data_IF_251581377517
#
_entry.id   IF_251581377517
#
_cell.length_a   1.000
_cell.length_b   1.000
_cell.length_c   1.000
_cell.angle_alpha   90.00
_cell.angle_beta   90.00
_cell.angle_gamma   90.00
#
_symmetry.space_group_name_H-M   'P 1'
#
loop_
_entity.id
_entity.type
_entity.pdbx_description
1 polymer ?
#
# COMPACT_ATOMS: atom_id res chain seq x y z
N UNK A 1 -1.84 -66.00 -46.27
CA UNK A 1 -2.24 -66.10 -44.48
C UNK A 1 -0.85 -64.63 -44.16
N UNK A 2 -2.00 -62.99 -44.72
CA UNK A 2 -1.08 -62.20 -44.05
C UNK A 2 -1.86 -61.45 -42.81
N UNK A 3 -0.91 -61.17 -41.64
CA UNK A 3 -1.16 -60.95 -40.57
C UNK A 3 -1.24 -59.47 -40.34
N UNK A 4 -2.33 -58.81 -40.34
CA UNK A 4 -2.23 -57.02 -40.19
C UNK A 4 -2.18 -56.43 -38.67
N UNK A 5 -1.09 -56.05 -38.12
CA UNK A 5 -1.01 -55.60 -37.16
C UNK A 5 -1.52 -54.03 -36.72
N UNK A 6 -2.53 -54.35 -35.80
CA UNK A 6 -2.75 -53.02 -35.99
C UNK A 6 -2.57 -52.27 -34.45
N UNK A 7 -1.16 -51.36 -34.67
CA UNK A 7 -0.78 -50.28 -33.78
C UNK A 7 -1.74 -49.25 -33.29
N UNK A 8 -2.58 -49.35 -31.93
CA UNK A 8 -2.80 -48.71 -30.82
C UNK A 8 -2.18 -47.89 -30.74
N UNK A 9 -1.99 -46.30 -31.39
CA UNK A 9 -1.67 -45.49 -30.71
C UNK A 9 -2.52 -44.24 -29.37
N UNK A 10 -1.65 -44.96 -28.36
CA UNK A 10 -2.33 -44.12 -26.65
C UNK A 10 -2.07 -42.69 -26.67
N UNK A 11 -2.68 -42.00 -27.27
CA UNK A 11 -2.43 -40.38 -26.95
C UNK A 11 -2.73 -39.83 -25.39
N UNK A 12 -1.27 -40.18 -24.98
CA UNK A 12 -1.38 -39.45 -23.24
C UNK A 12 -1.93 -38.04 -23.56
N UNK A 13 -3.01 -37.73 -22.97
CA UNK A 13 -3.47 -36.12 -22.97
C UNK A 13 -2.64 -35.55 -21.95
N UNK A 14 -1.61 -34.76 -22.09
CA UNK A 14 -1.63 -34.83 -20.27
C UNK A 14 -2.05 -32.83 -20.43
N UNK A 15 -3.14 -33.12 -19.49
CA UNK A 15 -4.02 -32.30 -18.59
C UNK A 15 -2.87 -31.10 -18.22
N UNK A 16 -2.32 -30.27 -18.25
CA UNK A 16 -2.36 -29.03 -18.08
C UNK A 16 -2.88 -28.40 -17.36
N UNK A 17 -3.00 -28.91 -15.71
CA UNK A 17 -3.09 -28.30 -14.52
C UNK A 17 -2.92 -26.85 -14.75
N UNK A 18 -3.47 -25.85 -15.04
CA UNK A 18 -3.85 -24.36 -15.09
C UNK A 18 -3.22 -24.50 -13.36
N UNK A 19 -2.11 -23.47 -12.87
CA UNK A 19 -1.67 -23.12 -12.04
C UNK A 19 -2.56 -22.35 -11.22
N UNK A 20 -3.21 -22.60 -10.18
CA UNK A 20 -3.88 -21.56 -9.48
C UNK A 20 -3.00 -20.45 -9.15
N UNK A 21 -3.85 -18.99 -9.67
CA UNK A 21 -3.75 -17.74 -9.72
C UNK A 21 -3.17 -17.38 -7.97
N UNK A 22 -2.06 -16.95 -7.88
CA UNK A 22 -1.38 -16.53 -6.40
C UNK A 22 -1.90 -15.53 -5.85
N UNK A 23 -3.34 -15.27 -4.84
CA UNK A 23 -3.43 -13.89 -4.02
C UNK A 23 -2.59 -13.16 -3.26
N UNK A 24 -2.45 -12.37 -3.37
CA UNK A 24 -1.12 -11.08 -2.65
C UNK A 24 -2.48 -10.16 -2.42
N UNK A 25 -2.76 -9.90 -1.07
CA UNK A 25 -3.29 -9.32 -0.66
C UNK A 25 -2.16 -7.92 0.15
N UNK A 26 -2.73 -6.53 -0.24
CA UNK A 26 -1.66 -5.39 0.33
C UNK A 26 -2.16 -4.31 0.42
N UNK A 27 -1.58 -3.78 1.33
CA UNK A 27 -2.00 -2.43 2.17
C UNK A 27 -1.65 -1.10 0.76
N UNK A 28 -2.19 -0.51 0.06
CA UNK A 28 -2.88 1.05 -0.29
C UNK A 28 -1.26 1.51 -0.44
N UNK A 29 -0.70 1.77 0.18
CA UNK A 29 0.47 2.67 0.53
C UNK A 29 1.52 1.88 -0.31
N UNK A 30 1.42 0.28 -0.20
CA UNK A 30 2.54 -0.70 -1.35
C UNK A 30 1.90 -0.50 -3.00
N UNK A 31 0.68 0.07 -3.28
CA UNK A 31 0.18 0.31 -4.21
C UNK A 31 1.38 0.34 -5.67
N UNK A 32 1.55 1.82 -5.43
CA UNK A 32 2.44 2.51 -6.40
C UNK A 32 3.72 1.63 -6.77
N UNK A 33 4.45 0.95 -5.48
CA UNK A 33 5.93 0.65 -5.89
C UNK A 33 5.40 -1.37 -6.68
N UNK A 34 4.27 -1.65 -5.98
CA UNK A 34 3.93 -2.89 -6.43
C UNK A 34 3.37 -3.35 -7.48
N UNK A 35 2.65 -2.03 -8.10
CA UNK A 35 2.51 -2.14 -9.59
C UNK A 35 3.57 -2.02 -10.63
N UNK A 36 4.49 -0.87 -10.00
CA UNK A 36 5.75 -0.59 -10.70
C UNK A 36 6.67 -2.20 -10.71
N UNK A 37 6.39 -3.04 -10.05
CA UNK A 37 7.32 -4.34 -9.86
C UNK A 37 6.73 -5.23 -10.38
N UNK A 38 5.49 -5.10 -11.28
CA UNK A 38 4.07 -6.17 -11.81
C UNK A 38 4.78 -7.45 -12.55
N UNK A 39 5.85 -6.83 -13.01
CA UNK A 39 6.54 -7.86 -14.26
C UNK A 39 7.33 -8.64 -13.88
N UNK A 40 8.26 -8.22 -12.10
CA UNK A 40 8.81 -9.01 -11.79
C UNK A 40 8.19 -10.19 -10.59
N UNK A 41 6.76 -9.82 -10.51
CA UNK A 41 5.97 -10.69 -9.88
C UNK A 41 5.17 -11.96 -10.81
N UNK A 42 5.34 -12.04 -11.85
CA UNK A 42 5.18 -12.66 -13.02
C UNK A 42 6.39 -13.81 -13.30
N UNK A 43 6.99 -14.55 -12.55
CA UNK A 43 8.04 -15.49 -13.37
C UNK A 43 6.80 -16.73 -13.93
N UNK A 44 6.30 -16.92 -13.18
CA UNK A 44 5.68 -18.68 -13.87
C UNK A 44 3.85 -18.70 -13.62
N UNK A 45 3.51 -17.85 -12.67
CA UNK A 45 2.56 -17.82 -12.30
C UNK A 45 1.84 -16.45 -12.11
N UNK A 46 0.34 -15.79 -13.24
CA UNK A 46 -0.34 -14.97 -12.77
C UNK A 46 -0.55 -14.29 -11.23
N UNK A 47 -0.06 -13.55 -10.34
CA UNK A 47 -0.55 -13.36 -9.50
C UNK A 47 -1.74 -12.12 -9.46
N UNK A 48 -2.85 -11.82 -8.34
CA UNK A 48 -3.97 -11.59 -8.57
C UNK A 48 -3.52 -10.30 -7.13
N UNK A 49 -3.24 -9.44 -7.39
CA UNK A 49 -2.44 -8.89 -6.19
C UNK A 49 -3.99 -7.43 -6.37
N UNK A 50 -4.59 -7.19 -4.80
CA UNK A 50 -5.57 -6.40 -4.45
C UNK A 50 -4.62 -5.56 -3.24
N UNK A 51 -5.51 -4.39 -2.94
CA UNK A 51 -5.21 -3.07 -2.39
C UNK A 51 -6.22 -3.08 -1.81
N UNK A 52 -5.71 -2.47 -0.40
CA UNK A 52 -6.99 -1.93 0.41
C UNK A 52 -6.31 -0.77 1.50
N UNK A 53 -7.11 -0.41 2.54
CA UNK A 53 -6.44 0.25 3.33
C UNK A 53 -6.55 -0.77 4.46
N UNK A 54 -5.33 -0.43 5.30
CA UNK A 54 -5.01 -1.09 6.79
C UNK A 54 -6.33 -1.44 7.40
N UNK A 55 -6.93 -1.34 7.84
CA UNK A 55 -8.26 -1.43 8.68
C UNK A 55 -9.21 -2.43 7.51
N UNK A 56 -9.39 -2.24 6.37
CA UNK A 56 -10.09 -3.28 5.72
C UNK A 56 -9.60 -4.26 5.57
N UNK A 57 -8.04 -4.36 5.74
CA UNK A 57 -7.35 -6.13 5.36
C UNK A 57 -7.55 -6.69 6.93
N UNK A 58 -7.63 -5.87 7.99
CA UNK A 58 -7.53 -6.11 9.39
C UNK A 58 -8.80 -6.85 9.16
N UNK A 59 -10.17 -6.41 8.67
CA UNK A 59 -11.38 -6.70 8.56
C UNK A 59 -11.75 -8.08 7.73
N UNK A 60 -11.26 -8.24 6.36
CA UNK A 60 -11.11 -9.30 5.46
C UNK A 60 -10.37 -10.43 6.35
N UNK A 61 -8.87 -10.50 6.72
CA UNK A 61 -8.73 -11.22 7.52
C UNK A 61 -9.38 -11.96 8.38
N UNK A 62 -9.76 -10.75 9.79
CA UNK A 62 -11.15 -11.25 10.71
C UNK A 62 -12.25 -11.95 9.95
N UNK A 63 -12.53 -11.70 8.73
CA UNK A 63 -13.86 -12.99 8.20
C UNK A 63 -13.27 -14.02 7.62
N UNK A 64 -12.15 -14.28 7.79
CA UNK A 64 -11.99 -15.65 7.37
C UNK A 64 -10.72 -15.57 5.93
N UNK A 65 -10.45 -14.59 5.37
CA UNK A 65 -9.88 -14.10 4.39
C UNK A 65 -8.55 -14.79 4.57
N UNK A 66 -7.86 -15.62 3.73
CA UNK A 66 -6.44 -16.15 3.69
C UNK A 66 -5.77 -15.61 1.90
N UNK A 67 -5.14 -14.90 2.43
CA UNK A 67 -4.10 -14.50 0.34
C UNK A 67 -3.38 -15.83 0.60
N UNK A 68 -2.07 -15.92 -0.46
CA UNK A 68 -1.04 -16.57 0.22
C UNK A 68 -0.24 -15.79 0.19
N UNK A 69 -0.29 -14.67 -0.37
CA UNK A 69 0.92 -13.56 0.48
C UNK A 69 0.38 -11.95 1.21
N UNK A 70 0.53 -12.02 2.21
CA UNK A 70 0.13 -10.60 3.17
C UNK A 70 1.58 -9.01 2.48
N UNK A 71 1.05 -8.02 2.59
CA UNK A 71 1.98 -6.75 2.70
C UNK A 71 1.33 -6.01 3.33
N UNK A 72 1.32 -5.64 4.61
CA UNK A 72 0.55 -5.01 5.82
C UNK A 72 1.61 -4.92 7.08
N UNK A 73 0.95 -3.62 7.59
CA UNK A 73 1.53 -3.18 8.96
C UNK A 73 2.81 -4.20 9.44
N UNK A 74 3.61 -3.63 9.93
CA UNK A 74 4.69 -4.45 10.75
C UNK A 74 4.00 -5.33 11.90
N UNK A 75 3.23 -5.05 12.82
CA UNK A 75 2.25 -5.27 13.48
C UNK A 75 0.64 -6.29 13.61
N UNK A 76 0.47 -5.76 12.16
CA UNK A 76 -0.74 -6.97 11.84
C UNK A 76 0.48 -8.02 11.57
N UNK A 77 1.09 -8.58 11.00
CA UNK A 77 1.85 -9.45 10.85
C UNK A 77 2.57 -10.20 11.76
N UNK A 78 2.82 -9.05 12.92
CA UNK A 78 3.19 -10.34 14.62
C UNK A 78 2.05 -10.51 14.93
N UNK A 79 1.09 -9.78 14.77
CA UNK A 79 -0.34 -10.67 15.14
C UNK A 79 -0.67 -11.86 14.72
N UNK A 80 -0.38 -12.30 13.45
CA UNK A 80 -0.69 -13.49 12.51
C UNK A 80 0.25 -14.05 12.57
N UNK A 81 1.46 -14.04 12.51
CA UNK A 81 2.54 -14.80 13.39
C UNK A 81 2.04 -15.97 14.64
N UNK A 82 1.91 -14.71 15.75
CA UNK A 82 1.25 -15.43 16.99
C UNK A 82 0.43 -16.07 17.02
N UNK A 83 -0.56 -15.86 16.22
CA UNK A 83 -2.17 -16.48 16.09
C UNK A 83 -1.62 -17.88 15.07
N UNK A 84 -0.45 -18.40 14.39
CA UNK A 84 -0.26 -19.35 13.54
C UNK A 84 -0.58 -19.14 12.24
N UNK A 85 -1.15 -17.63 12.13
CA UNK A 85 -1.86 -17.47 10.18
C UNK A 85 -0.98 -16.85 9.45
N UNK A 86 0.33 -17.05 9.80
CA UNK A 86 1.23 -16.53 8.60
C UNK A 86 2.53 -17.32 9.55
N UNK A 87 3.83 -17.74 8.22
CA UNK A 87 4.88 -18.72 8.61
C UNK A 87 5.73 -17.62 8.86
N UNK A 88 6.17 -17.50 10.12
CA UNK A 88 7.55 -16.61 10.50
C UNK A 88 8.64 -16.45 10.01
N UNK A 89 9.04 -17.62 9.16
CA UNK A 89 10.34 -17.78 7.84
C UNK A 89 10.19 -17.16 7.67
N UNK A 90 8.96 -16.68 6.80
CA UNK A 90 9.06 -16.11 5.71
C UNK A 90 8.76 -14.34 5.76
N UNK A 91 8.50 -14.31 6.92
CA UNK A 91 8.63 -12.69 7.58
C UNK A 91 9.55 -11.74 6.90
N UNK A 92 9.36 -10.90 5.82
CA UNK A 92 10.61 -9.75 5.14
C UNK A 92 9.84 -8.47 5.22
N UNK A 93 10.99 -7.74 5.97
CA UNK A 93 10.61 -5.97 5.96
C UNK A 93 10.37 -5.44 4.64
N UNK A 94 9.99 -4.88 4.49
CA UNK A 94 9.32 -4.49 3.18
C UNK A 94 10.08 -2.81 3.03
N UNK A 95 9.87 -1.93 4.25
CA UNK A 95 10.46 -0.96 4.29
C UNK A 95 9.41 -0.26 5.03
N UNK A 96 9.57 1.32 5.73
CA UNK A 96 8.54 2.13 6.31
C UNK A 96 8.18 3.27 5.81
N UNK A 97 7.09 3.83 5.67
CA UNK A 97 6.95 4.94 4.90
C UNK A 97 6.17 6.33 5.90
N UNK A 98 6.50 7.32 5.46
CA UNK A 98 5.53 8.37 6.56
C UNK A 98 4.84 9.10 5.98
N UNK A 99 3.88 10.40 6.55
CA UNK A 99 2.78 10.76 6.24
C UNK A 99 3.46 12.23 5.00
N UNK A 100 2.37 11.93 4.04
CA UNK A 100 3.20 13.34 3.61
C UNK A 100 2.04 14.33 3.51
N UNK A 101 2.29 15.49 3.12
CA UNK A 101 1.33 16.83 2.26
C UNK A 101 1.23 17.16 0.52
N UNK A 102 0.06 17.10 0.86
CA UNK A 102 0.07 17.31 -0.89
C UNK A 102 -1.27 18.66 -0.95
N UNK A 103 -1.38 18.93 -2.21
CA UNK A 103 -2.52 20.20 -2.57
C UNK A 103 -3.07 19.82 -3.65
N UNK A 104 -4.02 20.70 -3.70
CA UNK A 104 -5.18 20.69 -4.86
C UNK A 104 -4.66 21.29 -6.29
N UNK A 105 -5.27 21.48 -6.90
CA UNK A 105 -4.73 21.42 -8.55
C UNK A 105 -4.56 23.07 -8.57
N UNK A 106 -3.45 23.74 -8.61
CA UNK A 106 -3.17 24.83 -9.18
C UNK A 106 -3.29 25.51 -7.50
N UNK A 107 -2.94 24.84 -6.46
CA UNK A 107 -3.05 25.61 -4.93
C UNK A 107 -1.84 26.00 -5.05
N UNK A 108 -1.47 27.05 -4.07
CA UNK A 108 -0.14 27.43 -3.35
C UNK A 108 0.45 26.52 -3.06
N UNK A 109 1.69 26.31 -3.10
CA UNK A 109 2.71 25.46 -1.95
C UNK A 109 3.03 26.19 -0.82
N UNK A 110 2.65 25.63 0.46
CA UNK A 110 3.07 26.02 1.16
C UNK A 110 4.12 25.49 1.83
N UNK A 111 4.91 26.48 2.37
CA UNK A 111 5.99 26.16 3.67
C UNK A 111 5.34 25.17 4.98
N UNK A 112 6.18 24.07 4.84
CA UNK A 112 5.95 22.81 5.56
C UNK A 112 7.21 22.59 6.62
N UNK A 113 8.53 22.96 6.20
CA UNK A 113 9.57 23.08 6.71
C UNK A 113 9.51 22.80 8.21
N UNK A 114 8.85 23.68 8.98
CA UNK A 114 8.46 23.47 10.29
C UNK A 114 7.19 23.12 10.69
N UNK A 115 6.98 22.71 12.03
CA UNK A 115 5.88 22.55 12.65
C UNK A 115 4.91 24.21 12.99
N UNK A 116 5.90 25.11 12.99
CA UNK A 116 4.93 26.61 12.93
C UNK A 116 4.62 27.05 11.59
N UNK A 117 5.17 26.78 10.61
CA UNK A 117 5.14 27.10 9.23
C UNK A 117 3.85 25.95 8.51
N UNK A 118 4.14 24.72 8.99
CA UNK A 118 2.92 24.20 8.76
C UNK A 118 1.52 24.02 9.31
N UNK A 119 1.91 24.54 10.83
CA UNK A 119 0.31 25.12 11.40
C UNK A 119 0.00 26.15 10.74
N UNK A 120 0.50 27.70 10.15
CA UNK A 120 0.53 28.54 9.77
C UNK A 120 -0.57 28.43 8.30
N UNK A 121 0.06 27.28 7.77
CA UNK A 121 -0.42 26.50 6.34
C UNK A 121 -2.02 26.39 6.74
N UNK A 122 -2.05 25.54 7.39
CA UNK A 122 -3.29 24.98 8.24
C UNK A 122 -4.25 25.57 8.54
N UNK A 123 -4.02 27.14 9.31
CA UNK A 123 -5.19 27.90 9.21
C UNK A 123 -5.46 28.47 8.32
N UNK A 124 -4.25 28.70 7.34
CA UNK A 124 -4.86 29.51 5.93
C UNK A 124 -5.55 28.71 5.05
N UNK A 125 -5.65 27.12 4.76
CA UNK A 125 -6.03 26.61 4.53
C UNK A 125 -7.96 26.58 4.17
N UNK A 126 -8.56 26.22 3.33
CA UNK A 126 -9.98 26.33 2.77
C UNK A 126 -10.75 25.01 3.37
N UNK A 127 -9.72 23.97 3.02
CA UNK A 127 -9.90 22.46 3.47
C UNK A 127 -8.54 21.69 3.83
N UNK A 128 -8.97 21.26 4.82
CA UNK A 128 -7.62 19.99 5.45
C UNK A 128 -8.68 18.66 5.31
N UNK A 129 -7.81 17.77 4.17
CA UNK A 129 -8.44 16.57 3.80
C UNK A 129 -7.98 15.15 4.19
N UNK A 130 -7.96 14.05 4.46
CA UNK A 130 -7.01 13.39 5.15
C UNK A 130 -8.21 11.90 5.31
N UNK A 131 -6.92 10.93 5.24
CA UNK A 131 -8.34 9.32 4.91
C UNK A 131 -8.66 9.39 6.16
N UNK A 132 -9.68 8.22 6.49
CA UNK A 132 -9.84 7.45 7.42
C UNK A 132 -9.01 6.12 7.50
N UNK A 133 -8.16 5.82 6.99
CA UNK A 133 -7.21 4.64 7.02
C UNK A 133 -6.38 4.90 7.90
N UNK A 134 -5.61 4.20 8.08
CA UNK A 134 -4.19 4.59 8.59
C UNK A 134 -3.09 5.70 9.09
N UNK A 135 -2.99 6.51 7.59
CA UNK A 135 -2.67 7.77 7.80
C UNK A 135 -3.08 8.89 8.53
N UNK A 136 -4.54 8.53 7.95
CA UNK A 136 -5.78 9.80 8.94
C UNK A 136 -5.68 9.34 10.50
N UNK A 137 -5.46 8.55 11.10
CA UNK A 137 -5.27 8.39 12.51
C UNK A 137 -3.89 9.27 12.85
N UNK A 138 -3.24 8.96 12.32
CA UNK A 138 -1.38 9.84 12.22
C UNK A 138 -1.85 10.79 11.96
N UNK A 139 -2.60 11.70 11.17
CA UNK A 139 -2.81 12.97 11.15
C UNK A 139 -4.02 13.16 11.98
N UNK A 140 -4.80 12.69 12.67
CA UNK A 140 -5.51 12.98 14.10
C UNK A 140 -5.03 13.60 14.76
N UNK A 141 -3.93 12.69 15.15
CA UNK A 141 -2.96 12.76 16.44
C UNK A 141 -1.78 13.69 15.77
N UNK A 142 -1.50 14.18 14.85
CA UNK A 142 -0.93 15.18 14.72
C UNK A 142 -1.66 16.58 15.10
N UNK A 143 -2.78 16.82 14.70
CA UNK A 143 -3.31 18.10 14.41
C UNK A 143 -3.61 18.05 15.87
N UNK A 144 -4.02 16.91 16.86
CA UNK A 144 -3.97 17.58 18.10
C UNK A 144 -2.64 17.64 18.85
N UNK A 145 -1.47 16.93 18.54
CA UNK A 145 -0.10 16.75 18.94
C UNK A 145 0.47 18.86 18.47
N UNK A 146 -0.42 19.23 17.81
CA UNK A 146 0.51 20.76 17.15
C UNK A 146 -0.43 21.81 17.78
N UNK A 147 -1.84 21.16 18.40
CA UNK A 147 -2.93 22.29 18.67
C UNK A 147 -3.05 22.71 18.01
N UNK A 148 -3.94 22.33 16.64
CA UNK A 148 -4.73 22.65 15.69
C UNK A 148 -6.13 22.23 15.64
N UNK A 149 -6.29 21.12 16.22
CA UNK A 149 -7.22 19.96 15.72
C UNK A 149 -8.47 21.16 15.62
N UNK A 150 -9.20 22.13 17.03
CA UNK A 150 -10.35 22.56 17.38
C UNK A 150 -10.40 23.75 16.61
N UNK A 151 -9.60 24.33 16.16
CA UNK A 151 -9.02 25.71 15.27
C UNK A 151 -9.39 25.12 13.48
N UNK A 152 -9.46 24.33 13.42
CA UNK A 152 -9.65 23.30 11.76
C UNK A 152 -10.78 22.61 11.60
N UNK A 153 -11.42 22.58 12.94
CA UNK A 153 -12.49 21.27 12.63
C UNK A 153 -13.56 21.13 11.41
N UNK A 154 -14.22 22.98 11.18
CA UNK A 154 -15.19 23.00 10.45
C UNK A 154 -14.81 22.78 8.91
N UNK A 155 -13.26 23.05 8.85
CA UNK A 155 -12.86 22.30 7.03
C UNK A 155 -12.05 21.58 7.28
N UNK A 156 -12.10 20.25 8.03
CA UNK A 156 -11.92 19.00 8.14
C UNK A 156 -12.71 18.21 7.42
N UNK A 157 -12.38 17.16 5.93
CA UNK A 157 -12.92 16.52 5.05
C UNK A 157 -11.99 15.53 5.43
N UNK A 158 -12.91 14.22 5.66
CA UNK A 158 -12.47 12.73 6.00
C UNK A 158 -13.38 12.51 5.05
N UNK A 159 -12.06 11.36 3.88
CA UNK A 159 -12.37 10.42 3.20
C UNK A 159 -12.56 9.01 2.93
N UNK A 160 -12.71 8.29 2.36
CA UNK A 160 -12.35 6.36 3.23
C UNK A 160 -11.50 5.79 2.66
N UNK A 161 -10.49 6.36 1.71
CA UNK A 161 -8.71 6.07 0.98
C UNK A 161 -7.94 6.92 0.58
N UNK A 162 -7.11 7.23 0.40
CA UNK A 162 -5.53 8.30 0.97
C UNK A 162 -5.92 8.55 -1.35
N UNK A 163 -6.32 7.52 -1.81
CA UNK A 163 -6.84 7.94 -3.34
C UNK A 163 -7.81 8.90 -3.78
N UNK A 164 -9.10 8.34 -3.12
CA UNK A 164 -9.97 9.81 -2.77
C UNK A 164 -9.39 11.16 -2.59
N UNK A 165 -8.17 11.29 -1.48
CA UNK A 165 -8.02 12.37 -1.07
C UNK A 165 -7.10 13.10 -2.20
N UNK A 166 -6.54 12.15 -2.47
CA UNK A 166 -5.51 12.59 -4.35
C UNK A 166 -6.97 13.18 -5.40
N UNK A 167 -7.89 12.65 -5.25
CA UNK A 167 -8.84 12.92 -6.75
C UNK A 167 -9.21 13.93 -5.96
N UNK A 168 -9.82 14.21 -4.89
CA UNK A 168 -10.14 15.42 -4.67
C UNK A 168 -9.71 16.63 -4.61
N UNK A 169 -8.26 16.48 -4.21
CA UNK A 169 -7.16 17.37 -4.30
C UNK A 169 -7.07 17.47 -5.71
N UNK A 170 -7.06 16.90 -6.75
CA UNK A 170 -6.79 17.36 -8.27
C UNK A 170 -8.09 17.63 -8.90
N UNK A 171 -9.42 17.56 -8.06
CA UNK A 171 -11.10 17.72 -9.09
C UNK A 171 -11.25 19.19 -8.42
N UNK A 172 -10.69 19.59 -7.05
CA UNK A 172 -11.36 21.17 -6.33
C UNK A 172 -9.96 21.79 -6.89
N UNK A 173 -10.84 23.46 -6.57
CA UNK A 173 -10.00 24.57 -6.88
C UNK A 173 -10.20 24.93 -5.09
N UNK A 174 -9.13 25.94 -4.69
CA UNK A 174 -8.60 26.31 -3.65
C UNK A 174 -7.50 25.78 -3.27
N UNK A 175 -7.38 26.36 -1.73
CA UNK A 175 -6.18 26.23 -1.34
C UNK A 175 -6.02 25.20 -0.24
N UNK A 176 -6.30 23.88 -0.70
CA UNK A 176 -6.63 22.71 -0.11
C UNK A 176 -5.56 21.92 -0.04
N UNK A 177 -5.45 21.52 1.62
CA UNK A 177 -4.06 20.77 2.05
C UNK A 177 -4.43 19.20 2.36
N UNK A 178 -4.07 18.40 1.96
CA UNK A 178 -4.18 17.01 1.86
C UNK A 178 -3.18 15.77 2.21
N UNK A 179 -3.68 14.88 3.35
CA UNK A 179 -2.83 14.11 3.76
C UNK A 179 -3.16 12.59 3.80
N UNK A 180 -1.82 12.37 3.67
CA UNK A 180 -2.02 10.17 3.24
C UNK A 180 -0.78 9.88 3.11
N UNK A 181 -0.70 8.45 2.99
CA UNK A 181 0.70 8.28 2.61
C UNK A 181 1.85 9.18 1.61
N UNK A 182 3.16 9.35 1.91
CA UNK A 182 3.81 9.53 0.67
C UNK A 182 3.84 9.17 -0.74
N UNK A 183 3.77 7.46 -0.67
CA UNK A 183 3.93 6.97 -1.71
C UNK A 183 1.90 6.96 -2.57
N UNK A 184 0.75 7.02 -1.41
CA UNK A 184 -0.46 7.61 -2.09
C UNK A 184 -0.24 8.75 -2.71
N UNK A 185 0.06 9.78 -2.15
CA UNK A 185 0.33 11.01 -2.76
C UNK A 185 0.94 10.94 -4.05
N UNK A 186 2.42 10.31 -4.25
CA UNK A 186 3.16 10.48 -5.50
C UNK A 186 2.11 9.03 -6.72
N UNK A 187 1.32 8.39 -6.43
CA UNK A 187 0.81 7.95 -7.46
C UNK A 187 -0.47 8.47 -7.63
N UNK A 188 -1.29 9.50 -6.91
CA UNK A 188 -2.48 10.19 -7.01
C UNK A 188 -2.19 11.37 -7.49
N UNK A 189 -0.46 11.71 -7.98
CA UNK A 189 -0.17 13.24 -8.89
C UNK A 189 -1.09 13.25 -10.14
N UNK A 190 -1.15 12.32 -10.96
CA UNK A 190 -2.19 11.42 -11.65
C UNK A 190 -3.44 11.95 -12.02
N UNK A 191 -4.21 12.68 -10.67
CA UNK A 191 -5.33 13.13 -10.53
C UNK A 191 -5.23 14.36 -10.70
N UNK A 192 -3.89 15.18 -10.40
CA UNK A 192 -3.65 16.52 -10.87
C UNK A 192 -3.84 17.07 -9.28
N UNK A 193 -3.84 16.72 -8.32
CA UNK A 193 -2.69 17.25 -6.61
C UNK A 193 -1.47 17.00 -7.37
N UNK A 194 -0.66 17.77 -6.44
CA UNK A 194 0.56 17.77 -6.14
C UNK A 194 1.34 17.02 -4.59
N UNK A 195 2.23 16.95 -4.63
CA UNK A 195 3.27 16.50 -3.37
C UNK A 195 3.78 17.83 -3.27
N UNK A 196 3.64 18.45 -1.89
CA UNK A 196 4.75 19.21 -1.39
C UNK A 196 5.62 18.72 -0.38
N UNK A 197 5.97 17.76 0.14
CA UNK A 197 6.88 17.24 0.95
C UNK A 197 6.37 16.19 2.14
N UNK A 198 6.87 15.46 2.64
CA UNK A 198 6.89 14.89 3.86
C UNK A 198 6.38 15.89 5.37
N UNK A 199 5.77 15.25 6.08
CA UNK A 199 5.64 16.15 7.38
C UNK A 199 7.03 16.60 7.76
N UNK A 200 7.34 17.66 8.72
CA UNK A 200 8.76 18.14 9.24
C UNK A 200 8.82 17.09 10.39
N UNK A 201 10.23 17.17 10.35
CA UNK A 201 10.95 15.92 10.60
C UNK A 201 10.48 16.14 12.73
N UNK A 202 10.23 16.74 12.89
CA UNK A 202 10.06 16.83 14.64
C UNK A 202 8.64 15.96 14.47
N UNK A 203 8.12 16.39 13.58
CA UNK A 203 6.31 14.95 14.00
C UNK A 203 6.59 14.56 13.07
N UNK A 204 6.95 13.76 12.20
CA UNK A 204 6.83 12.94 11.44
C UNK A 204 6.63 11.86 11.79
N UNK A 205 5.52 10.41 11.62
CA UNK A 205 5.23 9.58 11.75
C UNK A 205 5.43 8.57 10.89
N UNK A 206 6.58 7.64 10.94
CA UNK A 206 6.53 6.55 9.98
C UNK A 206 5.68 4.81 10.30
N UNK A 207 5.49 4.74 9.52
CA UNK A 207 4.44 2.94 9.54
C UNK A 207 5.52 1.88 8.85
N UNK A 208 5.75 0.97 9.68
CA UNK A 208 6.97 -0.31 8.72
C UNK A 208 5.80 -1.40 7.80
N UNK A 209 6.31 -1.62 7.38
CA UNK A 209 5.46 -2.42 6.82
C UNK A 209 6.35 -3.72 6.11
N UNK A 210 5.51 -5.17 6.47
CA UNK A 210 6.46 -6.52 6.19
C UNK A 210 5.10 -7.16 5.33
N UNK A 211 6.12 -8.18 4.58
CA UNK A 211 6.02 -8.82 3.51
C UNK A 211 6.05 -10.54 4.36
N UNK A 212 4.63 -11.51 4.25
CA UNK A 212 4.80 -12.82 5.01
C UNK A 212 3.92 -13.92 4.10
N UNK A 213 4.46 -14.68 3.57
CA UNK A 213 3.45 -15.36 3.31
C UNK A 213 2.37 -16.45 4.08
N UNK A 214 1.28 -16.43 4.06
CA UNK A 214 0.03 -17.12 5.00
C UNK A 214 0.36 -18.70 5.45
N UNK A 215 0.18 -19.38 6.49
CA UNK A 215 0.15 -20.52 6.66
C UNK A 215 -1.02 -21.35 5.91
N UNK A 216 -2.36 -20.66 5.62
CA UNK A 216 -2.69 -21.37 4.38
C UNK A 216 -2.83 -21.68 3.01
N UNK A 217 -1.65 -20.79 2.51
CA UNK A 217 -1.11 -21.17 1.33
C UNK A 217 -0.52 -22.23 0.54
N UNK A 218 -1.08 -22.93 -0.71
CA UNK A 218 -0.93 -24.11 -0.61
C UNK A 218 -0.13 -23.84 -1.97
N UNK A 219 0.32 -22.68 -2.28
CA UNK A 219 1.35 -22.05 -2.77
C UNK A 219 2.26 -22.00 -2.86
N UNK A 220 3.45 -22.19 -1.95
CA UNK A 220 4.33 -21.70 -0.66
C UNK A 220 5.26 -21.15 -1.60
N UNK A 221 5.89 -22.04 -2.30
CA UNK A 221 6.91 -21.58 -3.45
C UNK A 221 7.14 -20.18 -4.50
N UNK A 222 5.56 -20.19 -4.87
CA UNK A 222 5.63 -19.43 -5.25
C UNK A 222 5.16 -18.13 -4.41
N UNK A 223 5.01 -18.31 -3.49
CA UNK A 223 4.79 -16.93 -2.89
C UNK A 223 5.70 -16.95 -1.85
N UNK A 224 6.89 -17.76 -1.88
CA UNK A 224 7.90 -16.89 -0.92
C UNK A 224 9.17 -16.19 -2.45
N UNK A 225 8.68 -16.85 -3.49
CA UNK A 225 9.20 -16.24 -4.21
C UNK A 225 8.98 -14.45 -4.70
N UNK A 226 7.46 -14.38 -4.74
CA UNK A 226 6.71 -12.90 -4.25
C UNK A 226 7.75 -12.26 -3.20
N UNK A 227 7.80 -12.79 -2.14
CA UNK A 227 8.17 -11.72 -1.13
C UNK A 227 9.55 -12.10 -1.37
N UNK A 228 10.55 -12.78 -1.82
CA UNK A 228 11.59 -12.53 -2.32
C UNK A 228 11.91 -11.04 -2.98
N UNK A 229 10.99 -11.08 -4.31
CA UNK A 229 10.90 -10.33 -5.13
C UNK A 229 10.88 -8.63 -4.89
N UNK A 230 10.24 -8.15 -3.44
CA UNK A 230 9.87 -7.42 -2.78
C UNK A 230 11.23 -6.72 -2.56
N UNK A 231 12.39 -7.63 -1.91
CA UNK A 231 13.64 -7.44 -1.04
C UNK A 231 14.66 -7.13 -2.56
N UNK A 232 14.71 -7.49 -3.56
CA UNK A 232 15.80 -6.77 -4.46
C UNK A 232 15.81 -5.62 -4.65
N UNK A 233 17.40 -5.59 -5.13
CA UNK A 233 18.24 -3.99 -5.32
C UNK A 233 17.59 -3.37 -5.87
N UNK A 234 16.96 -3.98 -7.06
CA UNK A 234 15.12 -3.36 -7.95
C UNK A 234 14.25 -2.80 -7.35
N UNK A 235 14.05 -3.80 -6.56
CA UNK A 235 12.65 -3.81 -5.82
C UNK A 235 12.91 -2.27 -4.82
N UNK A 236 13.74 -2.56 -4.05
CA UNK A 236 14.26 -1.33 -3.12
C UNK A 236 14.78 0.30 -4.26
N UNK A 237 15.29 0.14 -5.32
CA UNK A 237 14.98 1.60 -5.75
C UNK A 237 13.09 2.34 -6.31
N UNK A 238 12.48 1.14 -6.74
CA UNK A 238 11.16 1.57 -6.83
C UNK A 238 10.25 1.50 -5.43
N UNK A 239 10.57 1.10 -4.38
CA UNK A 239 10.07 1.57 -3.34
C UNK A 239 11.01 3.15 -3.06
N UNK A 240 11.85 3.55 -2.83
CA UNK A 240 12.65 4.55 -2.76
C UNK A 240 12.19 5.81 -3.39
N UNK A 241 11.89 5.49 -4.86
CA UNK A 241 11.43 6.10 -5.74
C UNK A 241 9.84 6.91 -5.57
N UNK A 242 9.21 5.84 -4.63
CA UNK A 242 7.66 5.97 -4.41
C UNK A 242 7.67 6.85 -2.63
N UNK A 243 9.47 6.56 -2.17
CA UNK A 243 8.60 7.67 -0.72
C UNK A 243 8.98 6.76 0.02
N UNK A 244 9.59 5.29 0.02
CA UNK A 244 9.78 4.41 1.04
C UNK A 244 11.49 4.59 1.53
N UNK A 245 11.47 4.15 3.08
CA UNK A 245 12.66 4.13 3.48
C UNK A 245 13.20 2.82 4.19
N UNK A 246 14.38 2.37 4.54
CA UNK A 246 14.79 1.56 4.57
C UNK A 246 15.33 1.23 5.96
#
# INVERSE_FOLDING_TARGET
>A
MRYTICAILVAASVARVAAAELAVLATAAAQGPVQALDKAFQPDRAAKVQFDTSPNIAKRLAAGETPDVLIAQAATVDQLIKDGRALAATRTPVGRIGVGVGIGRGGRRPDISTVDALKAALLQADAVVYSRGASGLLVEQLLRTIGVAEQISSKVVQLPTGDDVMQRLGMTKGNQIGFTMVSEIKLGESHGGSFVGPLPAAVQTYTAYDAVVMSGSTARDAARAVVHALTTPAARQVFTAAGWEF
#
